data_IF_952840390275
#
_entry.id   IF_952840390275
#
_cell.length_a   1.000
_cell.length_b   1.000
_cell.length_c   1.000
_cell.angle_alpha   90.00
_cell.angle_beta   90.00
_cell.angle_gamma   90.00
#
_symmetry.space_group_name_H-M   'P 1'
#
loop_
_entity.id
_entity.type
_entity.pdbx_description
1 polymer ?
#
# COMPACT_ATOMS: atom_id res chain seq x y z
N UNK A 1 -7.15 -32.50 -6.88
CA UNK A 1 -6.30 -32.49 -6.47
C UNK A 1 -5.25 -30.80 -6.26
N UNK A 2 -5.40 -30.34 -5.43
CA UNK A 2 -5.31 -28.82 -5.21
C UNK A 2 -3.84 -29.04 -5.98
N UNK A 3 -3.32 -28.28 -7.02
CA UNK A 3 -1.93 -28.00 -7.71
C UNK A 3 -1.24 -27.59 -6.38
N UNK A 4 0.10 -27.56 -6.09
CA UNK A 4 1.45 -27.43 -5.20
C UNK A 4 1.66 -26.12 -5.78
N UNK A 5 1.61 -25.63 -4.35
CA UNK A 5 2.04 -24.25 -4.02
C UNK A 5 3.10 -23.53 -4.78
N UNK A 6 3.03 -22.34 -5.97
CA UNK A 6 4.55 -22.31 -6.83
C UNK A 6 5.02 -20.46 -6.32
N UNK A 7 6.29 -20.56 -6.39
CA UNK A 7 6.77 -19.03 -5.91
C UNK A 7 6.63 -18.84 -7.38
N UNK A 8 6.80 -17.06 -7.51
CA UNK A 8 6.92 -16.03 -8.42
C UNK A 8 7.55 -15.40 -7.61
N UNK A 9 8.80 -14.83 -8.48
CA UNK A 9 9.55 -13.50 -8.46
C UNK A 9 9.88 -12.54 -9.25
N UNK A 10 9.19 -11.79 -8.51
CA UNK A 10 9.60 -10.32 -9.57
C UNK A 10 10.71 -9.57 -9.31
N UNK A 11 11.29 -8.84 -10.00
CA UNK A 11 12.68 -8.53 -9.62
C UNK A 11 12.59 -6.93 -10.33
N UNK A 12 12.60 -5.83 -9.93
CA UNK A 12 12.92 -4.31 -10.33
C UNK A 12 13.45 -3.37 -9.55
N UNK A 13 14.82 -2.57 -10.04
CA UNK A 13 14.99 -1.20 -9.40
C UNK A 13 15.38 -1.70 -8.10
N UNK A 14 16.65 -2.90 -8.01
CA UNK A 14 17.49 -3.50 -6.83
C UNK A 14 16.11 -4.17 -5.83
N UNK A 15 15.11 -4.44 -6.24
CA UNK A 15 14.14 -4.94 -5.44
C UNK A 15 13.05 -6.15 -5.73
N UNK A 16 13.71 -7.01 -4.98
CA UNK A 16 12.51 -8.52 -5.07
C UNK A 16 11.53 -8.31 -4.73
N UNK A 17 10.23 -8.77 -5.06
CA UNK A 17 8.92 -9.65 -4.31
C UNK A 17 8.56 -11.36 -4.88
N UNK A 18 9.02 -11.80 -3.99
CA UNK A 18 8.34 -13.09 -3.98
C UNK A 18 7.30 -13.17 -3.02
N UNK A 19 6.44 -14.33 -4.01
CA UNK A 19 4.69 -14.28 -4.02
C UNK A 19 4.72 -15.94 -3.44
N UNK A 20 3.67 -16.39 -2.60
CA UNK A 20 3.28 -17.90 -3.17
C UNK A 20 2.32 -17.81 -3.82
N UNK A 21 2.02 -18.68 -4.42
CA UNK A 21 0.69 -18.24 -5.39
C UNK A 21 -0.03 -19.83 -5.12
N UNK A 22 -1.32 -19.92 -5.66
CA UNK A 22 -2.19 -21.26 -5.26
C UNK A 22 -3.52 -20.82 -5.55
N UNK A 23 -3.93 -22.16 -6.63
CA UNK A 23 -4.93 -22.03 -6.92
C UNK A 23 -6.83 -21.77 -6.48
N UNK A 24 -6.19 -21.59 -5.13
CA UNK A 24 -7.52 -21.36 -4.16
C UNK A 24 -7.01 -19.90 -3.05
N UNK A 25 -5.75 -19.68 -3.13
CA UNK A 25 -5.80 -18.47 -1.86
C UNK A 25 -5.11 -17.02 -3.03
N UNK A 26 -5.29 -15.84 -2.62
CA UNK A 26 -4.73 -14.68 -3.18
C UNK A 26 -3.32 -14.83 -2.61
N UNK A 27 -2.51 -14.18 -3.71
CA UNK A 27 -1.05 -13.80 -3.58
C UNK A 27 -0.53 -13.70 -2.14
N UNK A 28 0.03 -14.85 -1.12
CA UNK A 28 0.81 -13.90 0.04
C UNK A 28 2.35 -13.75 -0.50
N UNK A 29 2.71 -12.56 0.49
CA UNK A 29 4.36 -12.13 0.14
C UNK A 29 5.41 -12.95 0.88
N UNK A 30 6.04 -13.72 0.68
CA UNK A 30 7.04 -14.25 1.43
C UNK A 30 7.95 -13.25 1.37
N UNK A 31 8.62 -12.68 0.49
CA UNK A 31 9.51 -11.29 0.78
C UNK A 31 9.25 -10.13 -0.15
N UNK A 32 9.47 -9.27 0.44
CA UNK A 32 9.82 -7.70 -0.20
C UNK A 32 10.60 -7.25 0.25
N UNK A 33 11.53 -6.46 -0.47
CA UNK A 33 13.04 -5.89 -0.10
C UNK A 33 14.16 -5.89 -0.86
N UNK A 34 15.67 -6.21 -0.02
CA UNK A 34 16.33 -5.93 -1.46
C UNK A 34 16.43 -7.26 -2.36
N UNK A 35 17.23 -6.40 -3.37
CA UNK A 35 17.04 -8.28 -4.37
C UNK A 35 17.64 -9.09 -4.24
N UNK A 36 17.51 -10.27 -4.35
CA UNK A 36 17.96 -11.71 -4.33
C UNK A 36 18.86 -12.12 -4.95
N UNK A 37 19.03 -11.57 -5.77
CA UNK A 37 20.29 -12.14 -7.04
C UNK A 37 19.27 -13.11 -7.96
N UNK A 38 19.96 -13.57 -9.00
CA UNK A 38 19.84 -14.65 -9.77
C UNK A 38 19.78 -15.86 -8.70
N UNK A 39 20.49 -15.86 -7.64
CA UNK A 39 20.77 -17.06 -7.02
C UNK A 39 19.41 -17.90 -6.36
N UNK A 40 18.53 -17.06 -6.59
CA UNK A 40 17.09 -17.73 -5.86
C UNK A 40 16.13 -18.02 -7.05
N UNK A 41 16.56 -19.65 -7.15
CA UNK A 41 16.24 -20.13 -8.97
C UNK A 41 14.89 -20.84 -8.07
N UNK A 42 14.49 -21.99 -9.03
CA UNK A 42 12.85 -22.02 -8.66
C UNK A 42 13.29 -23.40 -7.67
N UNK A 43 14.17 -23.81 -7.56
CA UNK A 43 14.45 -24.95 -6.20
C UNK A 43 14.68 -24.12 -5.33
N UNK A 44 15.43 -23.11 -5.06
CA UNK A 44 15.70 -22.45 -3.58
C UNK A 44 14.26 -21.62 -3.66
N UNK A 45 13.57 -21.20 -4.15
CA UNK A 45 12.20 -20.89 -4.00
C UNK A 45 11.22 -21.88 -3.46
N UNK A 46 11.38 -22.91 -3.91
CA UNK A 46 10.08 -24.03 -3.39
C UNK A 46 11.19 -24.38 -2.09
N UNK A 47 12.23 -24.33 -2.22
CA UNK A 47 12.40 -24.48 -0.62
C UNK A 47 11.99 -23.28 0.87
N UNK A 48 12.31 -22.19 -0.22
CA UNK A 48 12.08 -21.18 1.19
C UNK A 48 10.82 -21.41 1.14
N UNK A 49 9.13 -21.69 0.50
CA UNK A 49 8.09 -21.93 0.81
C UNK A 49 8.01 -23.49 1.79
N UNK A 50 8.82 -24.30 1.20
CA UNK A 50 9.21 -25.27 2.45
C UNK A 50 9.41 -24.87 3.57
N UNK A 51 10.59 -24.01 3.99
CA UNK A 51 11.01 -23.24 5.20
C UNK A 51 10.56 -22.27 5.72
N UNK A 52 9.29 -21.55 5.09
CA UNK A 52 8.29 -21.04 5.94
C UNK A 52 6.86 -21.18 6.38
N UNK A 53 6.61 -22.48 5.91
CA UNK A 53 5.80 -23.33 6.46
C UNK A 53 6.30 -23.74 8.33
N UNK A 54 4.78 -23.14 8.69
CA UNK A 54 4.73 -23.39 10.01
C UNK A 54 4.58 -24.74 10.70
N UNK A 55 5.16 -25.27 11.91
CA UNK A 55 5.13 -26.37 12.72
C UNK A 55 3.72 -26.26 13.52
N UNK A 56 3.15 -27.75 12.98
CA UNK A 56 1.84 -28.08 14.11
C UNK A 56 2.03 -28.04 15.30
N UNK A 57 1.87 -27.06 15.87
CA UNK A 57 2.11 -27.48 17.15
C UNK A 57 0.85 -27.73 18.09
N UNK A 58 -0.56 -26.53 17.86
CA UNK A 58 -1.54 -27.12 18.60
C UNK A 58 -3.31 -27.27 17.74
N UNK A 59 -3.01 -26.68 16.75
CA UNK A 59 -4.05 -27.02 16.00
C UNK A 59 -3.95 -26.66 14.47
N UNK A 60 -4.12 -27.21 14.04
CA UNK A 60 -4.35 -27.02 12.09
C UNK A 60 -5.37 -25.78 12.12
N UNK A 61 -6.16 -24.92 12.88
CA UNK A 61 -7.13 -24.17 13.14
C UNK A 61 -6.12 -22.66 13.59
N UNK A 62 -5.37 -22.79 14.36
CA UNK A 62 -4.18 -21.81 14.66
C UNK A 62 -2.61 -21.90 13.59
N UNK A 63 -2.53 -22.44 12.76
CA UNK A 63 -1.60 -22.78 12.06
C UNK A 63 -1.88 -21.83 11.04
N UNK A 64 -1.37 -20.55 11.18
CA UNK A 64 -1.09 -19.24 10.16
C UNK A 64 -0.02 -19.44 8.64
N UNK A 65 0.17 -20.21 7.82
CA UNK A 65 0.84 -20.86 6.97
C UNK A 65 1.55 -19.45 6.01
N UNK A 66 0.75 -18.63 6.00
CA UNK A 66 0.99 -17.22 5.39
C UNK A 66 0.22 -16.13 5.32
N UNK A 67 -0.14 -14.78 5.08
CA UNK A 67 -0.54 -14.22 4.83
C UNK A 67 -1.05 -13.58 3.83
N UNK A 68 -2.19 -13.33 3.18
CA UNK A 68 -2.47 -12.75 1.54
C UNK A 68 -2.24 -11.69 1.53
N UNK A 69 -2.26 -10.74 0.81
CA UNK A 69 -1.89 -9.50 0.04
C UNK A 69 -3.12 -9.02 0.81
N UNK A 70 -4.65 -9.27 0.58
CA UNK A 70 -5.65 -9.21 1.40
C UNK A 70 -6.10 -10.55 2.64
N UNK A 71 -5.73 -10.28 3.40
CA UNK A 71 -5.57 -11.07 4.97
C UNK A 71 -7.34 -11.22 4.62
N UNK A 72 -7.25 -12.81 5.51
CA UNK A 72 -8.67 -13.48 5.60
C UNK A 72 -9.12 -14.17 6.44
N UNK A 73 -10.27 -13.83 6.83
CA UNK A 73 -10.41 -15.52 8.24
C UNK A 73 -10.63 -16.89 7.72
N UNK A 74 -11.02 -16.47 6.78
CA UNK A 74 -11.42 -17.91 6.13
C UNK A 74 -9.85 -18.64 5.61
N UNK A 75 -8.83 -18.32 5.88
CA UNK A 75 -7.58 -18.99 5.16
C UNK A 75 -6.75 -18.96 7.04
N UNK A 76 -7.72 -18.55 8.35
CA UNK A 76 -6.95 -19.19 9.38
C UNK A 76 -6.53 -17.36 10.23
N UNK A 77 -6.95 -16.42 9.34
CA UNK A 77 -6.22 -15.10 9.71
C UNK A 77 -6.85 -14.66 11.02
N UNK A 78 -6.31 -14.30 11.96
CA UNK A 78 -7.06 -13.99 13.56
C UNK A 78 -6.97 -12.31 13.97
N UNK A 79 -6.11 -11.98 12.51
CA UNK A 79 -6.28 -10.58 13.13
C UNK A 79 -7.66 -9.34 12.49
N UNK A 80 -7.28 -8.26 12.09
CA UNK A 80 -8.09 -7.41 11.35
C UNK A 80 -8.33 -7.97 9.91
N UNK A 81 -9.35 -8.18 9.49
CA UNK A 81 -9.57 -8.68 7.70
C UNK A 81 -9.02 -7.64 7.08
N UNK A 82 -8.63 -8.06 5.17
CA UNK A 82 -8.88 -7.28 4.51
C UNK A 82 -9.39 -6.57 3.70
N UNK A 83 -10.68 -7.55 3.73
CA UNK A 83 -11.97 -7.02 3.22
C UNK A 83 -13.24 -7.03 4.22
N UNK A 84 -13.64 -6.40 5.08
CA UNK A 84 -14.65 -6.24 5.68
C UNK A 84 -16.26 -5.46 5.31
N UNK A 85 -17.50 -6.07 4.90
CA UNK A 85 -18.14 -6.02 3.91
C UNK A 85 -19.38 -7.31 4.33
N UNK A 86 -20.84 -6.91 4.36
CA UNK A 86 -21.85 -7.99 4.09
C UNK A 86 -22.55 -7.38 3.58
N UNK A 87 -23.47 -8.94 2.77
CA UNK A 87 -24.66 -8.96 2.38
C UNK A 87 -26.08 -8.58 3.48
N UNK A 88 -26.34 -7.58 4.24
CA UNK A 88 -27.37 -7.80 5.25
C UNK A 88 -27.48 -8.38 6.14
N UNK A 89 -25.68 -8.08 6.64
CA UNK A 89 -25.25 -9.46 7.49
C UNK A 89 -24.79 -10.99 7.69
N UNK A 90 -25.11 -11.32 5.56
CA UNK A 90 -24.52 -12.63 5.51
C UNK A 90 -23.12 -12.31 4.57
N UNK A 91 -22.54 -13.45 4.01
CA UNK A 91 -21.03 -13.81 3.02
C UNK A 91 -20.44 -12.45 3.64
N UNK A 92 -20.24 -12.13 5.01
CA UNK A 92 -19.11 -11.35 5.58
C UNK A 92 -17.69 -11.88 5.55
N UNK A 93 -17.65 -13.48 5.26
CA UNK A 93 -16.52 -13.88 5.28
C UNK A 93 -15.84 -14.47 3.48
N UNK A 94 -15.14 -14.17 3.02
CA UNK A 94 -14.61 -14.77 1.35
C UNK A 94 -13.81 -15.76 1.85
N UNK A 95 -14.31 -16.86 1.12
CA UNK A 95 -13.19 -18.02 0.54
C UNK A 95 -13.63 -18.41 -0.69
N UNK A 96 -12.56 -18.99 -0.98
CA UNK A 96 -12.57 -18.88 -3.00
C UNK A 96 -11.89 -20.45 -3.33
N UNK A 97 -12.86 -20.31 -4.21
CA UNK A 97 -12.96 -21.66 -5.14
C UNK A 97 -12.02 -21.61 -5.72
N UNK A 98 -11.45 -20.43 -6.62
CA UNK A 98 -10.53 -20.70 -7.61
C UNK A 98 -10.13 -19.20 -7.45
N UNK A 99 -8.78 -19.08 -7.98
CA UNK A 99 -7.78 -17.99 -7.95
C UNK A 99 -6.95 -18.15 -9.35
N UNK A 100 -7.13 -17.33 -10.39
CA UNK A 100 -6.61 -17.10 -10.95
C UNK A 100 -5.58 -16.19 -10.97
N UNK A 101 -4.09 -16.30 -11.25
CA UNK A 101 -3.04 -15.41 -11.48
C UNK A 101 -2.59 -15.12 -12.90
N UNK A 102 -2.06 -14.24 -13.26
CA UNK A 102 -1.74 -13.71 -14.65
C UNK A 102 -0.59 -12.71 -14.44
N UNK A 103 1.14 -12.61 -14.41
CA UNK A 103 1.91 -12.02 -14.67
C UNK A 103 1.94 -11.14 -15.99
N UNK A 104 2.05 -9.87 -16.11
CA UNK A 104 1.90 -8.42 -17.02
C UNK A 104 3.16 -7.84 -17.17
N UNK A 105 3.87 -7.50 -17.74
CA UNK A 105 4.55 -6.72 -17.91
C UNK A 105 4.16 -5.72 -18.90
N UNK A 106 4.67 -4.40 -18.26
CA UNK A 106 4.26 -3.08 -19.06
C UNK A 106 4.43 -3.27 -20.53
N UNK A 107 3.34 -2.63 -21.30
CA UNK A 107 3.63 -2.46 -22.73
C UNK A 107 3.68 -3.68 -23.61
N UNK A 108 2.97 -5.05 -22.77
CA UNK A 108 2.86 -6.15 -23.25
C UNK A 108 1.34 -5.99 -24.01
N UNK A 109 0.75 -7.19 -24.23
CA UNK A 109 -0.27 -7.88 -24.62
C UNK A 109 -1.35 -7.54 -23.44
N UNK A 110 -0.94 -8.09 -22.47
CA UNK A 110 -1.90 -8.03 -21.32
C UNK A 110 -2.35 -7.01 -20.24
N UNK A 111 -1.04 -6.22 -20.98
CA UNK A 111 -1.00 -4.57 -19.75
C UNK A 111 -0.29 -3.53 -20.66
N UNK A 112 -1.27 -2.63 -21.82
CA UNK A 112 -0.35 -1.99 -22.85
C UNK A 112 -0.40 -0.67 -22.66
N UNK A 113 -1.06 0.05 -21.07
CA UNK A 113 -0.92 1.15 -20.63
C UNK A 113 -0.28 1.41 -19.05
N UNK A 114 0.39 -0.18 -19.16
CA UNK A 114 1.12 -0.10 -18.22
C UNK A 114 2.73 0.98 -18.09
N UNK A 115 2.71 1.29 -16.96
CA UNK A 115 3.97 2.67 -16.80
C UNK A 115 5.55 1.61 -17.19
N UNK A 116 6.03 2.05 -18.15
CA UNK A 116 7.41 1.34 -18.57
C UNK A 116 8.55 0.81 -17.57
N UNK A 117 8.82 -0.66 -18.07
CA UNK A 117 9.47 -1.26 -17.11
C UNK A 117 8.87 -1.48 -15.58
N UNK A 118 7.50 -1.37 -15.60
CA UNK A 118 7.06 -2.11 -14.32
C UNK A 118 6.29 -3.57 -14.86
N UNK A 119 6.20 -3.90 -13.83
CA UNK A 119 5.62 -5.78 -14.06
C UNK A 119 4.53 -5.92 -13.12
N UNK A 120 3.64 -6.33 -13.65
CA UNK A 120 2.59 -6.89 -12.55
C UNK A 120 2.05 -8.00 -12.28
N UNK A 121 1.48 -8.41 -11.28
CA UNK A 121 1.16 -9.61 -10.85
C UNK A 121 -0.85 -8.94 -10.78
N UNK A 122 -1.61 -9.86 -11.29
CA UNK A 122 -2.98 -9.68 -11.33
C UNK A 122 -3.93 -11.18 -11.08
N UNK A 123 -4.48 -11.11 -9.55
CA UNK A 123 -4.64 -12.41 -9.14
C UNK A 123 -6.45 -12.10 -9.22
N UNK A 124 -7.07 -13.13 -9.51
CA UNK A 124 -8.60 -12.89 -9.73
C UNK A 124 -9.28 -14.51 -8.81
N UNK A 125 -9.47 -14.12 -7.76
CA UNK A 125 -10.79 -14.94 -6.89
C UNK A 125 -12.13 -14.63 -6.66
N UNK A 126 -12.30 -15.95 -7.17
CA UNK A 126 -14.09 -16.50 -6.81
C UNK A 126 -14.43 -17.05 -5.99
N UNK A 127 -15.73 -16.46 -4.98
CA UNK A 127 -16.13 -17.30 -3.69
C UNK A 127 -17.38 -17.32 -4.57
N UNK A 128 -17.68 -18.90 -4.62
CA UNK A 128 -19.18 -18.88 -5.02
C UNK A 128 -20.14 -18.87 -3.85
N UNK A 129 -20.23 -19.08 -3.04
CA UNK A 129 -20.98 -19.03 -1.91
C UNK A 129 -21.12 -17.43 -1.07
N UNK A 130 -20.52 -16.66 -1.51
CA UNK A 130 -20.59 -15.24 -1.09
C UNK A 130 -21.33 -14.17 -2.09
N UNK A 131 -20.67 -15.12 -3.80
CA UNK A 131 -21.34 -14.85 -5.05
C UNK A 131 -20.83 -13.34 -4.83
N UNK A 132 -19.58 -13.33 -4.66
CA UNK A 132 -18.50 -12.46 -4.59
C UNK A 132 -16.81 -12.59 -5.93
N UNK A 133 -16.43 -11.71 -6.77
CA UNK A 133 -15.53 -11.74 -7.46
C UNK A 133 -14.49 -10.67 -6.23
N UNK A 134 -13.32 -11.11 -5.59
CA UNK A 134 -12.15 -10.39 -5.33
C UNK A 134 -10.86 -10.28 -6.29
N UNK A 135 -10.27 -8.88 -6.72
CA UNK A 135 -9.33 -8.52 -7.13
C UNK A 135 -7.93 -8.75 -6.42
N UNK A 136 -7.23 -8.86 -7.02
CA UNK A 136 -6.00 -8.13 -6.04
C UNK A 136 -4.80 -7.66 -7.27
N UNK A 137 -4.15 -6.69 -7.22
CA UNK A 137 -3.07 -6.35 -8.46
C UNK A 137 -2.21 -5.97 -7.37
N UNK A 138 -0.80 -6.40 -7.71
CA UNK A 138 0.68 -6.57 -7.11
C UNK A 138 1.46 -5.55 -8.45
N UNK A 139 1.99 -4.25 -8.12
CA UNK A 139 3.03 -4.05 -8.84
C UNK A 139 4.25 -3.74 -8.51
N UNK A 140 5.70 -4.10 -9.07
CA UNK A 140 6.52 -3.93 -8.95
C UNK A 140 7.35 -2.94 -9.97
N UNK A 141 7.59 -1.44 -9.59
CA UNK A 141 7.97 -0.19 -10.78
C UNK A 141 9.33 -0.63 -10.63
N UNK A 142 9.93 0.18 -12.01
CA UNK A 142 11.38 0.36 -12.11
C UNK A 142 12.52 0.85 -11.09
N UNK A 143 11.62 1.86 -10.39
CA UNK A 143 12.13 2.61 -9.06
C UNK A 143 12.81 2.21 -7.90
N UNK A 144 12.02 0.22 -8.10
CA UNK A 144 11.91 -1.26 -6.81
C UNK A 144 10.92 -0.61 -5.87
N UNK A 145 9.83 0.67 -6.28
CA UNK A 145 8.13 0.93 -5.24
C UNK A 145 7.85 -0.43 -5.81
N UNK A 146 6.82 -0.84 -4.69
CA UNK A 146 5.88 -2.18 -4.42
C UNK A 146 4.23 -0.89 -4.46
N UNK A 147 3.21 -1.41 -5.28
CA UNK A 147 2.16 -0.99 -5.12
C UNK A 147 1.06 -1.91 -5.17
N UNK A 148 -0.38 -1.84 -4.04
CA UNK A 148 -0.97 -3.18 -4.14
C UNK A 148 -2.38 -2.75 -4.02
N UNK A 149 -3.29 -3.31 -4.84
CA UNK A 149 -4.49 -3.05 -4.71
C UNK A 149 -5.61 -3.54 -4.56
N UNK A 150 -6.76 -3.48 -3.87
CA UNK A 150 -7.72 -4.64 -3.54
C UNK A 150 -9.39 -4.20 -4.67
N UNK A 151 -10.12 -4.79 -5.42
CA UNK A 151 -11.21 -4.75 -5.98
C UNK A 151 -12.26 -5.88 -5.73
N UNK A 152 -13.14 -5.18 -4.86
CA UNK A 152 -14.16 -6.54 -4.82
C UNK A 152 -15.84 -6.46 -5.68
N UNK A 153 -16.14 -6.88 -6.01
CA UNK A 153 -17.26 -7.04 -7.32
C UNK A 153 -18.18 -7.64 -6.54
N UNK A 154 -19.88 -7.60 -6.78
CA UNK A 154 -21.02 -7.95 -6.66
C UNK A 154 -20.92 -8.78 -7.33
N UNK A 155 -21.34 -10.53 -7.27
CA UNK A 155 -21.88 -11.10 -8.28
C UNK A 155 -23.46 -11.56 -7.85
N UNK A 156 -24.12 -11.06 -7.47
CA UNK A 156 -25.40 -11.34 -6.48
C UNK A 156 -26.16 -10.29 -6.93
N UNK A 157 -27.74 -10.50 -7.01
CA UNK A 157 -28.57 -9.52 -7.23
C UNK A 157 -28.36 -8.78 -6.41
N UNK A 158 -28.58 -8.98 -5.17
CA UNK A 158 -28.94 -7.86 -4.07
C UNK A 158 -27.41 -7.19 -3.69
N UNK A 159 -27.84 -6.35 -2.85
CA UNK A 159 -26.68 -5.73 -2.63
C UNK A 159 -25.68 -5.98 -1.08
N UNK A 160 -24.24 -5.99 -1.87
CA UNK A 160 -23.76 -6.11 -0.99
C UNK A 160 -22.87 -4.76 -0.54
N UNK A 161 -22.83 -4.16 0.99
CA UNK A 161 -22.29 -3.14 1.90
C UNK A 161 -20.87 -3.81 1.75
N UNK A 162 -19.66 -2.43 1.43
CA UNK A 162 -18.10 -2.54 1.75
C UNK A 162 -18.06 -1.78 3.27
N UNK A 163 -17.95 -2.19 4.15
CA UNK A 163 -16.95 -1.34 5.09
C UNK A 163 -15.82 -1.29 5.26
N UNK A 164 -14.86 -1.81 4.44
CA UNK A 164 -13.79 -1.54 4.53
C UNK A 164 -13.00 -2.86 3.65
N UNK A 165 -12.01 -2.16 2.55
CA UNK A 165 -11.04 -2.63 1.55
C UNK A 165 -9.74 -2.18 1.72
N UNK A 166 -8.95 -3.16 2.79
CA UNK A 166 -7.23 -2.82 2.75
C UNK A 166 -6.51 -3.95 2.55
N UNK A 167 -5.46 -3.77 1.55
CA UNK A 167 -4.40 -4.14 1.11
C UNK A 167 -4.04 -4.37 2.30
N UNK A 168 -2.69 -5.53 2.64
CA UNK A 168 -1.69 -5.35 3.29
C UNK A 168 -0.37 -6.17 2.80
N UNK A 169 1.03 -5.21 3.38
CA UNK A 169 2.35 -5.62 3.17
C UNK A 169 3.10 -6.65 4.28
N UNK A 170 3.14 -7.92 4.54
CA UNK A 170 4.15 -8.41 5.57
C UNK A 170 5.18 -7.86 5.34
N UNK A 171 5.65 -7.24 6.97
CA UNK A 171 7.02 -6.94 7.44
C UNK A 171 7.82 -8.18 8.46
N UNK A 172 8.99 -8.23 8.23
CA UNK A 172 9.71 -9.46 8.58
C UNK A 172 9.76 -9.03 10.05
N UNK A 173 9.94 -10.15 11.26
CA UNK A 173 9.99 -10.29 13.02
C UNK A 173 11.61 -9.04 12.79
N UNK A 174 12.33 -8.88 12.07
CA UNK A 174 13.58 -7.43 12.62
C UNK A 174 12.92 -5.88 12.74
N UNK A 175 11.75 -6.08 12.15
CA UNK A 175 11.09 -4.63 12.28
C UNK A 175 10.37 -4.50 13.34
N UNK A 176 11.17 -3.78 14.28
CA UNK A 176 10.85 -3.86 15.54
C UNK A 176 10.06 -2.51 16.05
N UNK A 177 10.39 -1.23 15.18
CA UNK A 177 9.69 0.29 15.51
C UNK A 177 9.23 0.82 14.85
N UNK A 178 8.18 1.66 14.95
CA UNK A 178 7.13 2.07 14.07
C UNK A 178 7.53 3.58 14.05
N UNK A 179 7.73 4.38 12.83
CA UNK A 179 7.58 5.65 12.68
C UNK A 179 6.56 6.03 12.09
N UNK A 180 5.74 6.52 11.90
CA UNK A 180 4.97 7.95 11.23
C UNK A 180 4.77 9.17 11.57
N UNK A 181 4.26 9.97 10.65
CA UNK A 181 4.34 11.75 10.93
C UNK A 181 2.86 11.78 11.86
N UNK A 182 3.08 12.74 12.47
CA UNK A 182 1.44 13.66 13.26
C UNK A 182 2.01 15.10 13.12
N UNK A 183 0.92 15.88 13.64
CA UNK A 183 1.39 17.16 13.83
C UNK A 183 0.42 18.08 13.56
N UNK A 184 -0.09 19.54 13.25
CA UNK A 184 -0.96 20.67 13.88
C UNK A 184 -0.30 21.36 12.45
N UNK A 185 -1.71 22.46 12.23
CA UNK A 185 -1.37 23.47 11.53
C UNK A 185 -0.26 24.16 11.95
N UNK A 186 0.89 24.74 10.68
CA UNK A 186 1.82 25.79 10.97
C UNK A 186 3.03 24.57 11.58
N UNK A 187 2.71 23.17 12.14
CA UNK A 187 3.74 22.40 12.57
C UNK A 187 3.57 20.81 11.91
N UNK A 188 3.27 20.76 10.69
CA UNK A 188 2.95 19.40 9.60
C UNK A 188 4.34 18.39 9.98
N UNK A 189 3.95 17.34 9.74
CA UNK A 189 5.27 16.04 9.76
C UNK A 189 5.52 16.17 10.57
N UNK A 190 5.30 15.93 11.67
CA UNK A 190 6.50 16.19 13.22
C UNK A 190 6.62 14.51 12.90
N UNK A 191 7.88 13.87 13.36
CA UNK A 191 7.90 12.61 13.77
C UNK A 191 7.41 12.06 14.73
N UNK A 192 6.62 10.60 14.70
CA UNK A 192 7.12 10.15 16.41
C UNK A 192 7.57 8.99 16.19
N UNK A 193 7.85 8.12 17.05
CA UNK A 193 8.65 6.61 17.16
C UNK A 193 7.90 5.64 17.94
N UNK A 194 7.47 4.73 18.23
CA UNK A 194 7.47 3.46 18.99
C UNK A 194 7.45 2.54 18.34
N UNK A 195 7.51 1.14 19.53
CA UNK A 195 8.15 0.32 19.36
C UNK A 195 6.85 -0.69 18.78
N UNK A 196 7.15 -1.39 18.07
CA UNK A 196 6.21 -2.50 17.16
C UNK A 196 5.45 -3.67 17.98
N UNK A 197 4.94 -3.68 19.33
CA UNK A 197 4.44 -4.48 20.13
C UNK A 197 3.02 -5.28 19.63
N UNK A 198 3.40 -6.16 19.83
CA UNK A 198 1.80 -7.11 20.24
C UNK A 198 0.45 -6.34 19.84
N UNK A 199 -0.34 -6.29 19.00
CA UNK A 199 -1.38 -5.24 18.70
C UNK A 199 -1.43 -4.47 17.47
N UNK A 200 -2.46 -3.08 17.36
CA UNK A 200 -2.37 -2.69 16.53
C UNK A 200 -2.17 -0.97 16.67
N UNK A 201 -1.54 -0.48 15.86
CA UNK A 201 -1.27 0.96 15.34
C UNK A 201 -1.82 1.70 14.40
N UNK A 202 -3.22 2.28 14.81
CA UNK A 202 -3.81 2.55 13.65
C UNK A 202 -4.17 4.63 13.87
N UNK A 203 -3.48 4.79 12.20
CA UNK A 203 -3.56 6.19 11.81
C UNK A 203 -5.06 6.19 11.12
N UNK A 204 -6.03 6.99 11.38
CA UNK A 204 -7.55 7.43 10.76
C UNK A 204 -7.17 9.00 10.36
N UNK A 205 -7.76 9.17 9.39
CA UNK A 205 -7.92 10.83 8.72
C UNK A 205 -9.62 10.96 8.61
N UNK A 206 -10.37 11.32 9.52
CA UNK A 206 -12.04 11.78 9.44
C UNK A 206 -12.36 13.04 8.52
N UNK A 207 -11.52 14.25 8.54
CA UNK A 207 -11.57 15.44 7.93
C UNK A 207 -11.97 15.02 6.85
N UNK A 208 -12.00 14.67 5.79
CA UNK A 208 -12.73 14.05 4.16
C UNK A 208 -10.91 14.54 3.69
N UNK A 209 -10.50 14.27 4.24
CA UNK A 209 -8.90 14.88 3.96
C UNK A 209 -7.87 14.21 4.85
N UNK A 210 -6.49 13.70 4.67
CA UNK A 210 -5.09 14.06 5.21
C UNK A 210 -5.17 15.20 5.55
N UNK A 211 -5.28 15.23 7.30
CA UNK A 211 -5.32 16.13 8.08
C UNK A 211 -3.56 16.61 8.23
N UNK A 212 -2.99 17.76 8.84
CA UNK A 212 -1.90 18.83 9.26
C UNK A 212 -1.42 17.18 10.24
N UNK A 213 -1.60 16.44 10.93
CA UNK A 213 -1.71 15.35 11.74
C UNK A 213 -1.74 14.12 10.68
N UNK A 214 -1.70 13.91 9.50
CA UNK A 214 -1.93 12.52 8.64
C UNK A 214 -0.92 11.96 8.90
N UNK A 215 -0.90 10.58 8.94
CA UNK A 215 0.27 9.62 8.64
C UNK A 215 2.15 9.77 7.98
N UNK A 216 1.07 9.91 6.56
CA UNK A 216 1.75 10.42 5.28
C UNK A 216 2.61 9.26 4.84
N UNK A 217 3.56 8.55 5.96
CA UNK A 217 3.87 7.44 5.56
C UNK A 217 3.78 6.39 6.73
N UNK A 218 3.61 5.34 6.84
CA UNK A 218 3.82 4.87 8.07
C UNK A 218 4.88 3.81 7.85
N UNK A 219 6.40 3.92 8.50
CA UNK A 219 7.29 2.33 8.28
C UNK A 219 7.43 2.03 9.63
N UNK A 220 7.80 0.42 9.54
CA UNK A 220 8.29 -0.69 10.39
C UNK A 220 9.61 -0.48 10.24
N UNK A 221 10.32 -0.69 10.83
CA UNK A 221 12.27 -0.84 10.56
C UNK A 221 12.69 -1.52 12.02
N UNK A 222 14.49 -1.86 11.90
CA UNK A 222 14.63 -2.34 12.88
C UNK A 222 15.17 -1.08 14.11
N UNK A 223 15.54 -1.86 15.10
CA UNK A 223 15.02 -1.04 16.67
C UNK A 223 16.44 0.57 16.10
N UNK A 224 15.92 1.59 16.27
CA UNK A 224 16.87 2.51 16.63
C UNK A 224 17.09 3.04 14.67
N UNK A 225 16.30 2.51 13.43
CA UNK A 225 16.36 2.97 12.40
C UNK A 225 16.87 4.61 11.67
N UNK A 226 17.70 4.93 10.59
CA UNK A 226 18.41 5.86 10.74
C UNK A 226 17.85 6.34 9.54
N UNK A 227 18.70 7.28 9.11
CA UNK A 227 18.47 8.13 7.73
C UNK A 227 19.59 7.30 6.48
N UNK A 228 20.16 6.26 7.28
CA UNK A 228 21.57 5.87 6.57
C UNK A 228 21.49 4.30 6.91
N UNK A 229 21.03 4.30 7.96
CA UNK A 229 20.99 3.00 8.34
C UNK A 229 20.30 2.37 9.39
N UNK A 230 20.02 0.62 9.38
CA UNK A 230 18.55 0.11 9.92
C UNK A 230 18.02 0.01 8.72
N UNK A 231 17.34 -1.08 8.56
CA UNK A 231 16.11 -1.68 7.44
C UNK A 231 14.71 -1.11 8.18
N UNK A 232 14.39 0.04 6.98
CA UNK A 232 13.33 -0.10 7.47
C UNK A 232 12.60 -0.33 5.77
N UNK A 233 10.52 -0.62 6.22
CA UNK A 233 9.88 -0.84 5.18
C UNK A 233 9.00 0.43 5.45
N UNK A 234 7.48 0.21 4.73
CA UNK A 234 7.16 1.83 4.79
C UNK A 234 5.69 1.73 3.89
N UNK A 235 4.56 2.24 4.54
CA UNK A 235 3.53 1.96 3.08
C UNK A 235 2.66 3.53 3.50
N UNK A 236 2.24 3.95 2.23
CA UNK A 236 1.64 4.99 2.06
C UNK A 236 -0.10 4.83 1.25
N UNK A 237 -0.68 5.29 1.72
CA UNK A 237 -1.94 5.47 1.19
C UNK A 237 -2.27 6.20 0.21
N UNK A 238 -2.35 6.10 -1.35
CA UNK A 238 -2.48 7.36 -2.45
C UNK A 238 -3.91 7.56 -2.80
N UNK A 239 -4.41 8.35 -1.48
CA UNK A 239 -5.63 8.40 -1.25
C UNK A 239 -5.41 10.35 -0.75
N UNK A 240 -6.37 10.59 -0.92
CA UNK A 240 -6.78 11.95 -0.82
C UNK A 240 -8.14 12.80 0.14
N UNK A 241 -8.70 11.78 0.35
CA UNK A 241 -9.95 11.79 1.31
C UNK A 241 -10.06 10.95 2.62
N UNK A 242 -10.91 10.71 3.09
CA UNK A 242 -10.84 9.79 4.60
C UNK A 242 -9.46 8.28 4.43
N UNK A 243 -9.40 8.45 4.90
CA UNK A 243 -7.90 7.32 4.88
C UNK A 243 -7.29 6.50 6.37
N UNK A 244 -7.33 5.32 6.17
CA UNK A 244 -6.85 4.49 7.53
C UNK A 244 -5.42 4.05 6.83
N UNK A 245 -4.16 3.83 8.07
CA UNK A 245 -3.15 3.23 8.13
C UNK A 245 -3.19 2.42 9.06
N UNK A 246 -2.77 1.16 8.78
CA UNK A 246 -2.60 0.39 9.98
C UNK A 246 -0.67 -0.76 10.24
N UNK A 247 -0.45 -0.55 11.61
CA UNK A 247 0.50 -1.56 11.43
C UNK A 247 0.11 -2.73 12.54
N UNK A 248 -0.06 -3.15 12.10
CA UNK A 248 -0.91 -4.68 13.05
C UNK A 248 0.48 -5.95 13.54
N UNK A 249 0.66 -6.37 14.68
CA UNK A 249 1.43 -7.44 15.11
C UNK A 249 0.70 -8.39 15.95
N UNK A 250 0.41 -10.03 14.84
CA UNK A 250 -0.62 -10.48 15.98
C UNK A 250 0.21 -11.23 16.58
N UNK A 251 -0.67 -12.22 17.46
CA UNK A 251 -0.04 -13.26 18.86
C UNK A 251 0.62 -14.37 18.11
N UNK A 252 0.11 -14.54 16.76
CA UNK A 252 0.70 -15.51 15.68
C UNK A 252 2.26 -15.10 15.29
N UNK A 253 2.79 -13.70 15.65
CA UNK A 253 4.06 -13.24 14.71
C UNK A 253 3.78 -12.82 13.62
N UNK A 254 3.41 -12.62 12.79
CA UNK A 254 2.91 -11.58 11.61
C UNK A 254 3.03 -10.11 12.12
N UNK A 255 3.66 -9.66 11.16
CA UNK A 255 3.81 -7.97 11.44
C UNK A 255 3.06 -7.86 10.22
N UNK A 256 2.34 -6.78 9.68
CA UNK A 256 1.28 -6.35 8.81
C UNK A 256 1.34 -4.73 8.90
N UNK A 257 1.52 -4.42 7.46
CA UNK A 257 1.80 -2.63 7.21
C UNK A 257 0.09 -2.81 6.09
N UNK A 258 -0.86 -2.06 6.48
CA UNK A 258 -1.78 -2.28 5.96
C UNK A 258 -2.67 -0.65 5.68
N UNK A 259 -3.22 -0.70 5.14
CA UNK A 259 -4.28 0.57 4.69
C UNK A 259 -4.61 0.75 2.86
N UNK A 260 -5.89 1.69 3.71
CA UNK A 260 -7.07 2.11 2.24
C UNK A 260 -8.11 3.27 2.39
N UNK A 261 -9.10 3.25 1.91
CA UNK A 261 -9.89 4.62 1.92
C UNK A 261 -10.68 4.36 3.20
N UNK A 262 -11.03 4.98 4.38
CA UNK A 262 -11.70 4.80 5.37
C UNK A 262 -13.21 4.90 5.27
N UNK A 263 -14.44 4.17 5.27
CA UNK A 263 -15.86 4.34 4.69
C UNK A 263 -16.42 4.82 5.75
N UNK A 264 -17.26 5.68 5.69
CA UNK A 264 -18.58 5.64 6.28
C UNK A 264 -19.57 4.59 6.15
N UNK A 265 -20.48 4.18 7.12
CA UNK A 265 -21.13 3.10 7.38
C UNK A 265 -22.71 3.62 5.61
N UNK A 266 -22.61 2.78 5.27
CA UNK A 266 -23.27 2.42 3.80
C UNK A 266 -22.69 3.57 2.51
N UNK A 267 -21.69 4.02 2.55
CA UNK A 267 -21.07 4.78 1.52
C UNK A 267 -20.80 3.67 0.23
N UNK A 268 -20.81 2.75 0.08
CA UNK A 268 -19.92 1.57 -0.63
C UNK A 268 -21.20 0.59 -0.78
N UNK A 269 -22.15 0.44 -1.44
CA UNK A 269 -23.07 -0.25 -1.36
C UNK A 269 -23.39 -1.03 -3.02
N UNK A 270 -22.86 -2.12 -3.27
CA UNK A 270 -22.55 -2.27 -5.00
C UNK A 270 -23.80 -3.55 -4.72
N UNK A 271 -24.79 -2.67 -5.78
CA UNK A 271 -25.31 -3.19 -6.56
C UNK A 271 -24.70 -4.82 -7.76
N UNK A 272 -25.65 -5.69 -8.29
CA UNK A 272 -25.54 -6.58 -9.19
C UNK A 272 -24.07 -5.90 -10.32
N UNK A 273 -22.96 -6.63 -10.26
CA UNK A 273 -21.85 -6.51 -11.26
C UNK A 273 -21.22 -4.95 -10.31
N UNK A 274 -21.34 -4.60 -10.06
CA UNK A 274 -21.08 -2.91 -9.38
C UNK A 274 -19.78 -3.57 -9.03
N UNK A 275 -18.68 -2.67 -8.86
CA UNK A 275 -17.17 -3.09 -8.15
C UNK A 275 -16.55 -1.72 -7.63
N UNK A 276 -15.85 -2.07 -6.12
CA UNK A 276 -15.07 -1.20 -5.79
C UNK A 276 -13.57 -1.72 -5.38
N UNK A 277 -12.74 -0.41 -5.55
CA UNK A 277 -11.07 -0.82 -6.09
C UNK A 277 -10.83 0.31 -4.72
N UNK A 278 -9.94 -0.50 -4.02
CA UNK A 278 -9.37 0.24 -2.56
C UNK A 278 -8.59 1.21 -3.59
N UNK A 279 -7.64 2.55 -2.90
CA UNK A 279 -7.02 3.20 -3.32
C UNK A 279 -5.43 2.45 -3.06
N UNK A 280 -4.07 2.52 -4.01
CA UNK A 280 -3.42 1.92 -3.78
C UNK A 280 -2.53 2.63 -2.62
N UNK A 281 -2.40 1.28 -1.86
CA UNK A 281 -1.10 0.96 -1.10
C UNK A 281 -0.03 0.91 -1.71
N UNK A 282 1.14 1.78 -1.61
CA UNK A 282 2.28 2.28 -2.02
C UNK A 282 3.16 1.78 -0.94
N UNK A 283 4.24 0.39 -1.20
CA UNK A 283 5.11 0.51 -0.04
C UNK A 283 6.20 0.26 -0.83
N UNK A 284 7.43 0.78 -0.25
CA UNK A 284 8.86 0.86 0.06
C UNK A 284 9.71 0.59 1.21
N UNK A 285 10.93 -0.18 0.63
CA UNK A 285 11.80 -0.16 1.70
C UNK A 285 13.29 0.53 1.42
N UNK A 286 14.41 0.45 2.44
CA UNK A 286 15.83 0.41 2.21
C UNK A 286 16.43 0.62 3.16
N UNK A 287 17.99 0.48 3.14
CA UNK A 287 18.41 0.65 4.49
C UNK A 287 18.79 2.12 4.60
N UNK A 288 17.68 2.60 5.58
CA UNK A 288 17.83 3.87 6.16
C UNK A 288 16.89 4.44 5.39
N UNK A 289 15.96 5.71 5.72
CA UNK A 289 15.32 6.31 5.31
C UNK A 289 15.53 7.30 4.06
N UNK A 290 16.82 7.36 3.87
CA UNK A 290 17.24 7.91 2.36
C UNK A 290 17.41 7.03 1.41
N UNK A 291 17.23 5.46 1.31
CA UNK A 291 17.39 5.00 0.45
C UNK A 291 16.03 4.49 0.39
N UNK A 292 15.19 4.67 1.91
CA UNK A 292 13.05 4.35 1.51
C UNK A 292 12.67 5.39 0.84
N UNK A 293 12.93 6.79 1.20
CA UNK A 293 12.83 7.81 0.36
C UNK A 293 13.04 8.13 -1.51
N UNK A 294 14.40 7.71 -1.16
CA UNK A 294 14.61 8.19 -3.13
C UNK A 294 14.00 6.65 -3.92
N UNK A 295 13.31 6.07 -3.42
CA UNK A 295 12.79 5.06 -4.14
C UNK A 295 11.32 5.47 -4.95
N UNK A 296 10.69 6.24 -3.16
CA UNK A 296 9.14 7.18 -3.51
C UNK A 296 9.72 8.35 -4.70
N UNK A 297 10.45 9.10 -4.46
CA UNK A 297 10.94 10.25 -5.10
C UNK A 297 11.59 9.82 -6.70
N UNK A 298 12.08 8.65 -6.83
CA UNK A 298 12.46 8.32 -8.65
C UNK A 298 10.99 7.85 -9.13
N UNK A 299 10.15 6.96 -8.39
CA UNK A 299 8.94 6.63 -9.03
C UNK A 299 7.98 8.01 -9.32
N UNK A 300 7.95 8.98 -8.13
CA UNK A 300 7.13 10.38 -8.09
C UNK A 300 7.49 11.54 -9.53
N UNK A 301 9.15 11.24 -9.57
CA UNK A 301 9.89 12.13 -10.44
C UNK A 301 9.63 11.65 -12.11
N UNK A 302 9.38 9.95 -12.31
CA UNK A 302 9.31 9.89 -13.47
C UNK A 302 7.42 9.70 -14.08
N UNK A 303 6.91 10.05 -13.48
CA UNK A 303 5.41 10.45 -13.59
C UNK A 303 5.79 11.76 -14.98
N UNK A 304 4.65 11.49 -16.37
CA UNK A 304 4.73 12.23 -17.02
C UNK A 304 4.62 13.65 -16.76
N UNK A 305 4.18 14.27 -15.45
CA UNK A 305 3.31 15.23 -15.39
C UNK A 305 4.37 15.46 -14.03
N UNK A 306 5.88 15.46 -13.81
CA UNK A 306 6.49 16.07 -13.07
C UNK A 306 7.35 16.76 -14.26
N UNK A 307 7.45 18.03 -13.08
CA UNK A 307 8.17 19.73 -13.83
C UNK A 307 9.73 18.61 -14.58
N UNK A 308 9.98 18.87 -15.62
CA UNK A 308 10.95 19.23 -16.12
C UNK A 308 12.09 20.31 -16.41
N UNK A 309 11.14 21.42 -15.62
CA UNK A 309 12.10 22.41 -15.33
C UNK A 309 12.25 22.78 -14.05
N UNK A 310 12.75 23.61 -13.28
CA UNK A 310 13.16 24.19 -12.41
C UNK A 310 12.38 25.19 -12.26
N UNK A 311 11.58 25.02 -10.82
CA UNK A 311 10.65 25.59 -10.21
C UNK A 311 10.31 26.99 -9.85
N UNK A 312 9.37 27.82 -10.59
CA UNK A 312 9.91 29.61 -10.71
C UNK A 312 9.94 30.27 -9.11
N UNK A 313 11.10 30.53 -8.83
CA UNK A 313 11.12 31.89 -7.72
C UNK A 313 9.91 32.64 -7.91
N UNK A 314 8.75 32.50 -6.69
CA UNK A 314 7.59 33.01 -6.80
C UNK A 314 7.57 34.31 -5.39
N UNK A 315 7.25 35.08 -6.08
CA UNK A 315 6.53 36.32 -4.73
C UNK A 315 5.33 36.34 -4.76
N UNK A 316 4.73 35.17 -3.22
CA UNK A 316 3.08 35.24 -3.18
C UNK A 316 2.68 36.13 -2.03
N UNK A 317 1.85 37.23 -2.77
CA UNK A 317 1.65 38.97 -2.10
C UNK A 317 0.24 38.77 -0.66
N UNK A 318 0.11 37.00 -0.37
CA UNK A 318 -0.73 36.92 1.09
C UNK A 318 -0.86 38.04 1.94
N UNK A 319 0.46 37.37 2.70
CA UNK A 319 1.06 38.19 3.73
C UNK A 319 1.23 39.88 3.36
N UNK A 320 1.46 40.29 2.37
CA UNK A 320 2.07 41.66 2.08
C UNK A 320 0.81 42.45 1.76
N UNK A 321 -0.38 41.93 1.74
CA UNK A 321 -1.73 43.15 1.73
C UNK A 321 -2.68 42.22 2.12
N UNK A 322 -2.63 40.91 2.47
CA UNK A 322 -3.97 40.12 3.02
C UNK A 322 -5.04 40.23 2.26
N UNK A 323 -6.25 40.83 2.48
CA UNK A 323 -7.46 41.39 1.68
C UNK A 323 -7.21 42.62 0.74
N UNK A 324 -6.28 43.91 0.98
CA UNK A 324 -6.46 45.46 0.92
C UNK A 324 -5.40 45.27 -0.73
N UNK A 325 -6.10 44.84 -1.46
CA UNK A 325 -5.92 44.57 -2.93
C UNK A 325 -6.51 45.79 -3.73
N UNK A 326 -5.16 46.61 -4.17
CA UNK A 326 -4.90 47.09 -4.84
C UNK A 326 -4.18 47.74 -5.82
N UNK A 327 -4.80 47.88 -7.41
CA UNK A 327 -4.13 47.60 -8.38
C UNK A 327 -2.82 48.23 -8.23
N UNK A 328 -2.42 49.47 -8.26
CA UNK A 328 -1.19 50.47 -8.06
C UNK A 328 -0.56 49.65 -6.96
N UNK A 329 -0.34 49.71 -5.84
CA UNK A 329 0.44 48.14 -4.72
C UNK A 329 0.38 47.18 -5.17
N UNK A 330 -0.64 46.45 -5.99
CA UNK A 330 0.09 44.88 -6.89
C UNK A 330 1.12 45.49 -7.69
N UNK A 331 0.69 46.23 -8.58
CA UNK A 331 1.93 46.58 -9.61
C UNK A 331 3.25 47.02 -9.08
N UNK A 332 3.35 47.69 -8.53
CA UNK A 332 4.66 48.25 -7.63
C UNK A 332 5.42 47.15 -7.02
N UNK A 333 4.47 46.40 -6.41
CA UNK A 333 5.37 44.74 -5.98
C UNK A 333 5.84 44.04 -6.76
N UNK A 334 4.78 43.71 -8.18
CA UNK A 334 5.09 43.25 -9.28
C UNK A 334 6.61 44.06 -10.13
N UNK A 335 6.97 44.90 -9.72
CA UNK A 335 7.93 45.32 -10.66
C UNK A 335 9.01 45.41 -9.90
N UNK A 336 9.06 45.68 -8.60
CA UNK A 336 10.14 45.31 -7.18
C UNK A 336 10.24 43.78 -7.38
N UNK A 337 9.52 43.04 -7.72
CA UNK A 337 9.86 41.46 -7.91
C UNK A 337 10.73 41.33 -9.28
N UNK A 338 9.93 41.73 -10.62
CA UNK A 338 10.91 41.70 -11.42
C UNK A 338 12.05 42.30 -11.13
N UNK A 339 11.99 43.22 -10.61
CA UNK A 339 13.45 43.46 -10.62
C UNK A 339 14.82 43.06 -10.16
N UNK A 340 14.21 42.29 -8.92
CA UNK A 340 14.97 41.50 -8.09
C UNK A 340 14.98 39.45 -8.74
N UNK A 341 14.66 39.77 -9.83
CA UNK A 341 14.67 38.12 -10.72
C UNK A 341 13.79 37.02 -10.51
N UNK A 342 12.69 37.88 -9.69
CA UNK A 342 11.18 36.99 -9.25
C UNK A 342 10.67 36.43 -10.78
N UNK A 343 10.48 35.43 -10.84
CA UNK A 343 9.77 34.63 -12.43
C UNK A 343 8.53 34.34 -12.19
N UNK A 344 7.51 34.39 -10.67
CA UNK A 344 6.37 34.96 -10.37
C UNK A 344 5.69 34.78 -9.46
N UNK A 345 4.51 36.14 -10.04
CA UNK A 345 3.91 37.04 -8.57
C UNK A 345 2.42 36.04 -9.15
N UNK A 346 2.19 36.17 -7.60
CA UNK A 346 0.73 35.48 -7.02
C UNK A 346 0.20 36.07 -6.06
#
# INVERSE_FOLDING_TARGET
MSQAPTALHLRRGGTSVVLRLEATALPCVLHWGPDLGETADDAALADLITALEPPFIDSVISSQAAVALLPQHSSGWLGRPGLLGSRAGRAWSVAFDRVTHTVAEAGGDDWPDGATGAVRLRSVGSDGPGELEVTTELELHPSGLVRVRSTVRNLADDVYEVAHLEPALPVPAQAAELLDMTGRHTHERTPQRRPFDMGAWVREAWGGRPGHDSATVLCAGEQSFGFRAGRVWGVHVAYSGNQVVTAEHSSTGWRLLRGGELLLPGEVRLAAGEEYASPWLVGSWGEGLDAFSARIHRYLRARPQHPTRPRPVLLNVWEAVYFDHRLDRLVELAERAAALGIERYV
#
